data_IF_517370312876
#
_entry.id   IF_517370312876
#
_cell.length_a   1.000
_cell.length_b   1.000
_cell.length_c   1.000
_cell.angle_alpha   90.00
_cell.angle_beta   90.00
_cell.angle_gamma   90.00
#
_symmetry.space_group_name_H-M   'P 1'
#
loop_
_entity.id
_entity.type
_entity.pdbx_description
1 polymer ?
#
# COMPACT_ATOMS: atom_id res chain seq x y z
N UNK A 1 28.19 22.31 3.47
CA UNK A 1 27.19 21.70 2.53
C UNK A 1 26.40 21.13 3.38
N UNK A 2 26.43 19.77 4.30
CA UNK A 2 25.58 19.05 4.94
C UNK A 2 24.96 20.03 6.05
N UNK A 3 25.35 21.29 6.32
CA UNK A 3 24.83 22.20 7.45
C UNK A 3 23.39 22.53 6.87
N UNK A 4 23.03 22.36 5.85
CA UNK A 4 21.53 22.55 4.73
C UNK A 4 20.09 21.62 5.60
N UNK A 5 21.19 20.89 5.30
CA UNK A 5 20.00 19.21 5.25
C UNK A 5 20.08 19.08 7.12
N UNK A 6 21.22 19.67 7.79
CA UNK A 6 21.21 19.43 9.10
C UNK A 6 20.41 20.65 9.70
N UNK A 7 20.52 21.64 9.13
CA UNK A 7 19.62 22.80 9.35
C UNK A 7 18.01 22.67 9.34
N UNK A 8 17.48 21.90 8.38
CA UNK A 8 16.20 21.38 7.72
C UNK A 8 15.64 19.98 8.51
N UNK A 9 16.61 19.36 9.00
CA UNK A 9 16.56 18.66 9.77
C UNK A 9 15.67 18.97 11.20
N UNK A 10 16.45 19.68 12.16
CA UNK A 10 15.86 20.56 12.92
C UNK A 10 14.96 21.32 12.71
N UNK A 11 14.12 21.86 11.58
CA UNK A 11 12.71 22.50 10.82
C UNK A 11 11.60 21.04 11.08
N UNK A 12 12.67 19.68 10.73
CA UNK A 12 10.91 18.51 10.49
C UNK A 12 11.15 17.82 12.19
N UNK A 13 12.14 18.34 12.96
CA UNK A 13 12.10 17.64 14.65
C UNK A 13 10.85 18.72 14.96
N UNK A 14 10.60 19.46 14.54
CA UNK A 14 9.20 20.33 15.31
C UNK A 14 9.46 20.48 17.07
N UNK A 15 8.37 20.10 17.88
CA UNK A 15 8.64 19.99 19.12
C UNK A 15 9.39 18.80 19.84
N UNK A 16 9.83 17.97 19.10
CA UNK A 16 11.30 17.16 19.09
C UNK A 16 12.21 17.91 19.46
N UNK A 17 12.61 19.30 18.88
CA UNK A 17 13.54 19.79 18.95
C UNK A 17 13.30 20.52 20.38
N UNK A 18 14.74 20.35 20.97
CA UNK A 18 14.68 20.73 22.55
C UNK A 18 15.52 22.20 22.38
N UNK A 19 16.11 22.34 21.21
CA UNK A 19 16.83 23.64 21.00
C UNK A 19 16.69 24.19 19.63
N UNK A 20 15.20 24.67 19.14
CA UNK A 20 15.18 25.09 17.93
C UNK A 20 15.39 26.42 17.71
N UNK A 21 16.00 27.09 16.81
CA UNK A 21 16.67 28.06 15.86
C UNK A 21 15.70 28.87 15.82
N UNK A 22 15.51 30.22 15.95
CA UNK A 22 13.90 30.73 15.79
C UNK A 22 13.44 30.66 14.75
N UNK A 23 14.76 30.65 13.37
CA UNK A 23 14.45 30.45 12.19
C UNK A 23 13.60 29.04 11.84
N UNK A 24 13.81 27.94 12.42
CA UNK A 24 13.47 26.28 12.14
C UNK A 24 12.18 26.99 12.85
N UNK A 25 11.96 27.45 14.01
CA UNK A 25 10.86 27.51 14.71
C UNK A 25 10.00 27.96 13.41
N UNK A 26 9.70 29.27 12.74
CA UNK A 26 9.23 29.92 12.24
C UNK A 26 8.73 29.40 10.74
N UNK A 27 9.82 28.38 10.36
CA UNK A 27 10.25 28.00 8.60
C UNK A 27 9.16 26.83 9.28
N UNK A 28 9.32 25.93 10.23
CA UNK A 28 8.46 24.61 10.93
C UNK A 28 6.89 25.27 10.85
N UNK A 29 6.97 26.27 11.71
CA UNK A 29 5.26 26.57 11.44
C UNK A 29 4.28 26.93 10.25
N UNK A 30 5.41 27.13 9.63
CA UNK A 30 4.67 27.74 8.38
C UNK A 30 4.70 26.66 7.33
N UNK A 31 5.69 24.98 7.20
CA UNK A 31 5.54 24.14 6.86
C UNK A 31 4.40 23.18 7.13
N UNK A 32 4.17 23.52 8.56
CA UNK A 32 2.98 22.30 9.17
C UNK A 32 1.50 23.34 8.91
N UNK A 33 1.75 23.94 8.68
CA UNK A 33 0.26 25.17 7.50
C UNK A 33 0.05 25.17 6.33
N UNK A 34 0.63 23.90 5.78
CA UNK A 34 0.79 23.73 4.30
C UNK A 34 0.10 21.99 4.49
N UNK A 35 -1.39 22.37 3.92
CA UNK A 35 -2.33 21.24 3.81
C UNK A 35 -1.73 19.71 3.33
N UNK A 36 -0.65 19.62 2.86
CA UNK A 36 -0.65 18.44 1.80
C UNK A 36 0.41 17.95 2.62
N UNK A 37 0.94 17.84 4.13
CA UNK A 37 1.86 17.53 4.55
C UNK A 37 1.45 16.73 5.70
N UNK A 38 -0.17 16.53 5.82
CA UNK A 38 -0.37 16.00 7.01
C UNK A 38 0.10 14.51 7.51
N UNK A 39 0.65 14.05 6.87
CA UNK A 39 1.56 12.64 7.28
C UNK A 39 3.04 12.78 7.87
N UNK A 40 3.58 13.32 9.13
CA UNK A 40 4.18 14.12 9.55
C UNK A 40 5.59 12.76 9.36
N UNK A 41 4.82 11.59 9.94
CA UNK A 41 5.70 10.72 10.43
C UNK A 41 6.35 9.97 9.27
N UNK A 42 5.34 9.91 8.50
CA UNK A 42 6.28 8.91 7.33
C UNK A 42 7.11 10.04 6.32
N UNK A 43 7.06 11.60 6.22
CA UNK A 43 8.10 12.59 5.79
C UNK A 43 8.94 12.46 6.23
N UNK A 44 9.18 12.32 8.41
CA UNK A 44 10.05 12.34 8.93
C UNK A 44 11.39 11.21 9.08
N UNK A 45 10.92 10.01 8.57
CA UNK A 45 11.77 9.42 8.44
C UNK A 45 12.18 8.97 6.76
N UNK A 46 11.46 9.47 5.95
CA UNK A 46 12.00 9.85 4.71
C UNK A 46 13.28 10.89 4.53
N UNK A 47 13.26 12.36 5.50
CA UNK A 47 13.81 12.78 5.48
C UNK A 47 15.13 12.75 6.32
N UNK A 48 15.10 11.88 7.14
CA UNK A 48 15.89 11.14 7.83
C UNK A 48 17.16 10.57 7.15
N UNK A 49 16.51 9.78 6.41
CA UNK A 49 16.88 8.91 4.95
C UNK A 49 17.73 9.74 4.25
N UNK A 50 16.86 10.58 3.57
CA UNK A 50 18.05 12.00 2.91
C UNK A 50 18.59 12.53 3.60
N UNK A 51 18.50 13.20 4.76
CA UNK A 51 20.06 13.65 5.50
C UNK A 51 20.90 12.82 5.69
N UNK A 52 20.70 11.47 6.40
CA UNK A 52 21.54 10.56 5.98
C UNK A 52 22.37 10.19 5.08
N UNK A 53 21.87 10.00 3.86
CA UNK A 53 22.30 10.09 1.98
C UNK A 53 23.04 11.13 1.68
N UNK A 54 22.68 12.13 1.99
CA UNK A 54 23.65 13.45 1.90
C UNK A 54 24.57 13.89 2.25
N UNK A 55 25.57 13.24 3.59
CA UNK A 55 26.68 13.13 4.27
C UNK A 55 27.31 11.89 3.38
N UNK A 56 26.65 11.20 2.81
CA UNK A 56 26.79 9.97 2.03
C UNK A 56 26.18 9.23 1.09
N UNK A 57 26.49 9.77 0.08
CA UNK A 57 25.09 9.10 -1.05
C UNK A 57 26.12 8.03 -1.87
N UNK A 58 27.47 8.08 -1.32
CA UNK A 58 27.83 6.63 -2.13
C UNK A 58 27.73 5.17 -1.32
N UNK A 59 27.49 5.52 -0.17
CA UNK A 59 27.22 3.79 1.03
C UNK A 59 25.61 3.36 0.52
N UNK A 60 25.75 2.04 -0.11
CA UNK A 60 24.72 1.21 -0.76
C UNK A 60 23.78 0.93 0.44
N UNK A 61 24.23 0.70 1.44
CA UNK A 61 23.55 0.42 2.58
C UNK A 61 22.67 1.87 3.52
N UNK A 62 22.86 3.21 2.90
CA UNK A 62 22.07 4.14 3.33
C UNK A 62 21.05 4.21 2.05
N UNK A 63 21.04 3.81 1.04
CA UNK A 63 20.39 3.52 -0.16
C UNK A 63 18.82 2.37 0.17
N UNK A 64 19.61 1.24 0.93
CA UNK A 64 19.07 0.01 1.48
C UNK A 64 18.02 0.42 2.67
N UNK A 65 18.33 1.24 3.35
CA UNK A 65 17.00 2.05 4.56
C UNK A 65 16.21 2.83 3.92
N UNK A 66 16.57 3.92 2.97
CA UNK A 66 15.93 4.34 2.40
C UNK A 66 14.85 3.62 1.62
N UNK A 67 14.81 3.00 0.76
CA UNK A 67 14.09 1.72 0.07
C UNK A 67 13.49 0.97 1.02
N UNK A 68 13.82 0.77 2.42
CA UNK A 68 13.30 -0.30 3.26
C UNK A 68 11.60 0.89 4.36
N UNK A 69 12.33 2.04 3.80
CA UNK A 69 11.46 2.95 4.73
C UNK A 69 10.05 3.58 3.60
N UNK A 70 11.00 3.40 2.43
CA UNK A 70 9.91 3.73 1.65
C UNK A 70 8.37 3.06 1.01
N UNK A 71 9.09 1.54 1.16
CA UNK A 71 8.60 0.31 1.37
C UNK A 71 7.64 0.42 2.57
N UNK A 72 7.52 1.38 3.99
CA UNK A 72 6.75 0.82 4.93
C UNK A 72 5.35 1.92 4.87
N UNK A 73 5.73 2.75 3.29
CA UNK A 73 4.37 4.02 3.08
C UNK A 73 3.55 3.20 2.05
N UNK A 74 4.28 2.00 1.85
CA UNK A 74 2.73 0.93 1.07
C UNK A 74 1.91 0.37 2.00
N UNK A 75 0.43 0.81 2.31
CA UNK A 75 -0.37 0.12 3.45
C UNK A 75 -0.21 -1.14 3.50
N UNK A 76 0.02 -1.18 4.41
CA UNK A 76 -0.15 -2.92 5.46
C UNK A 76 0.86 -4.02 4.83
N UNK A 77 0.85 -4.09 3.21
CA UNK A 77 2.06 -5.03 2.79
C UNK A 77 3.08 -4.31 3.09
N UNK A 78 3.25 -3.29 2.83
CA UNK A 78 4.59 -2.49 3.13
C UNK A 78 5.07 -2.36 4.56
N UNK A 79 4.19 -2.67 5.44
CA UNK A 79 4.81 -2.12 6.98
C UNK A 79 5.24 -4.15 7.33
N UNK A 80 4.17 -5.65 6.40
CA UNK A 80 5.22 -6.38 6.90
C UNK A 80 6.67 -6.98 6.11
N UNK A 81 6.84 -6.51 4.87
CA UNK A 81 7.71 -6.81 3.95
C UNK A 81 8.76 -5.61 4.29
N UNK A 82 8.51 -4.37 4.94
CA UNK A 82 9.48 -3.53 6.17
C UNK A 82 10.22 -4.48 7.28
N UNK A 83 9.61 -5.48 8.04
CA UNK A 83 9.33 -6.23 8.68
C UNK A 83 10.67 -7.17 7.84
N UNK A 84 9.89 -8.30 7.49
CA UNK A 84 11.05 -8.88 6.61
C UNK A 84 12.06 -8.59 6.01
N UNK A 85 12.11 -7.44 4.90
CA UNK A 85 13.54 -6.81 4.88
C UNK A 85 14.16 -6.11 5.97
N UNK A 86 13.88 -5.94 7.33
CA UNK A 86 14.94 -5.14 8.27
C UNK A 86 15.80 -6.60 8.76
N UNK A 87 15.06 -7.90 9.18
CA UNK A 87 15.53 -9.02 9.45
C UNK A 87 16.57 -9.31 8.56
N UNK A 88 16.24 -9.38 7.12
CA UNK A 88 16.98 -9.38 6.27
C UNK A 88 18.65 -8.67 6.09
N UNK A 89 18.52 -7.51 6.69
CA UNK A 89 19.66 -6.70 6.99
C UNK A 89 19.79 -6.77 8.01
N UNK A 90 19.47 -7.31 8.63
CA UNK A 90 20.20 -7.16 9.74
C UNK A 90 20.92 -8.90 10.13
N UNK A 91 20.45 -9.91 9.17
CA UNK A 91 21.04 -11.20 8.96
C UNK A 91 22.50 -10.94 7.85
N UNK A 92 22.11 -10.26 7.08
CA UNK A 92 23.33 -9.72 5.93
C UNK A 92 24.43 -8.89 6.65
N UNK A 93 24.04 -7.66 7.22
CA UNK A 93 25.25 -6.53 8.31
C UNK A 93 25.97 -7.76 9.10
N UNK A 94 25.22 -9.14 9.91
CA UNK A 94 26.13 -9.98 10.62
C UNK A 94 27.14 -10.81 9.96
N UNK A 95 27.11 -10.75 8.22
CA UNK A 95 27.76 -11.56 7.59
C UNK A 95 27.22 -12.94 7.46
N UNK A 96 26.21 -12.87 7.29
CA UNK A 96 25.16 -14.15 7.17
C UNK A 96 25.24 -15.25 8.64
N UNK A 97 25.90 -14.57 9.47
CA UNK A 97 25.70 -15.77 10.48
C UNK A 97 24.06 -15.99 11.08
N UNK A 98 24.16 -17.55 11.54
CA UNK A 98 22.66 -17.43 11.83
C UNK A 98 21.31 -17.39 11.62
N UNK A 99 21.98 -18.11 9.79
CA UNK A 99 20.75 -17.75 8.69
C UNK A 99 19.67 -18.80 8.96
N UNK A 100 19.84 -19.84 10.08
CA UNK A 100 18.53 -20.42 10.17
C UNK A 100 17.45 -19.53 11.67
N UNK A 101 18.22 -19.18 11.98
CA UNK A 101 16.94 -17.95 13.03
C UNK A 101 16.49 -16.70 12.58
N UNK A 102 17.35 -16.06 11.24
CA UNK A 102 17.12 -15.30 10.15
C UNK A 102 15.87 -15.93 9.71
N UNK A 103 15.80 -17.02 8.84
CA UNK A 103 14.86 -17.05 7.81
C UNK A 103 14.13 -17.88 8.96
N UNK A 104 13.94 -18.22 10.25
CA UNK A 104 12.73 -19.06 10.78
C UNK A 104 12.10 -17.52 11.66
N UNK A 105 12.63 -16.38 11.93
CA UNK A 105 12.03 -15.02 12.17
C UNK A 105 11.30 -14.41 11.16
N UNK A 106 12.15 -14.55 9.49
CA UNK A 106 11.18 -14.06 8.46
C UNK A 106 9.80 -14.65 8.16
N UNK A 107 10.20 -16.34 8.07
CA UNK A 107 8.70 -16.90 7.89
C UNK A 107 7.73 -16.96 9.08
N UNK A 108 8.19 -16.69 10.85
CA UNK A 108 7.07 -16.44 11.45
C UNK A 108 6.38 -15.32 11.05
N UNK A 109 7.09 -13.99 10.63
CA UNK A 109 6.73 -12.72 10.38
C UNK A 109 4.96 -13.11 9.34
N UNK A 110 6.03 -13.93 8.74
CA UNK A 110 4.44 -14.20 7.37
C UNK A 110 3.45 -15.43 7.58
N UNK A 111 3.89 -16.34 8.82
CA UNK A 111 2.67 -16.93 9.00
C UNK A 111 2.00 -16.61 9.96
N UNK A 112 2.61 -15.29 11.06
CA UNK A 112 1.58 -14.62 11.45
C UNK A 112 0.90 -13.46 10.70
N UNK A 113 0.99 -13.15 9.85
CA UNK A 113 0.30 -12.29 8.80
C UNK A 113 -0.99 -13.32 8.27
N UNK A 114 -0.68 -14.90 8.26
CA UNK A 114 -1.76 -15.31 7.57
C UNK A 114 -1.68 -15.78 6.45
N UNK A 115 -0.57 -15.69 5.42
CA UNK A 115 -0.43 -15.60 3.48
C UNK A 115 0.31 -17.25 3.37
N UNK A 116 -0.73 -17.92 4.12
CA UNK A 116 -0.36 -19.60 3.82
C UNK A 116 1.25 -19.92 4.10
N UNK A 117 1.55 -20.43 2.60
CA UNK A 117 2.96 -21.24 3.04
C UNK A 117 3.78 -20.13 2.39
N UNK A 118 4.49 -19.98 3.57
CA UNK A 118 5.97 -18.76 3.81
C UNK A 118 7.00 -18.31 3.02
N UNK A 119 7.35 -19.48 2.31
CA UNK A 119 8.43 -19.43 1.61
C UNK A 119 7.77 -19.49 0.08
N UNK A 120 6.67 -20.23 -0.24
CA UNK A 120 5.95 -19.78 -1.79
C UNK A 120 5.87 -18.46 -2.13
N UNK A 121 4.86 -17.89 -0.49
CA UNK A 121 4.51 -16.72 -0.81
C UNK A 121 5.40 -15.22 -0.72
N UNK A 122 6.97 -15.55 -0.11
CA UNK A 122 7.93 -14.84 -0.36
C UNK A 122 8.70 -14.61 -1.80
N UNK A 123 8.74 -15.98 -2.65
CA UNK A 123 9.06 -16.14 -3.72
C UNK A 123 8.16 -15.51 -4.50
N UNK A 124 6.94 -15.44 -4.18
CA UNK A 124 5.96 -14.68 -5.49
C UNK A 124 6.06 -13.18 -5.45
N UNK A 125 6.55 -12.60 -4.33
CA UNK A 125 6.92 -11.30 -4.63
C UNK A 125 7.12 -10.84 -5.91
N UNK A 126 6.45 -9.84 -6.52
CA UNK A 126 6.75 -8.97 -7.44
C UNK A 126 7.12 -8.06 -7.27
N UNK A 127 8.69 -8.10 -7.35
CA UNK A 127 10.12 -7.21 -6.65
C UNK A 127 9.52 -6.03 -7.73
N UNK A 128 9.17 -6.03 -8.95
CA UNK A 128 9.32 -4.96 -9.81
C UNK A 128 8.40 -3.78 -9.82
N UNK A 129 6.91 -4.50 -8.98
CA UNK A 129 5.81 -3.73 -8.87
C UNK A 129 6.06 -2.89 -7.89
N UNK A 130 6.51 -3.36 -7.07
CA UNK A 130 7.26 -2.70 -5.60
C UNK A 130 8.04 -1.81 -6.02
N UNK A 131 9.07 -1.97 -6.47
CA UNK A 131 10.33 -1.21 -6.63
C UNK A 131 10.01 0.04 -7.53
N UNK A 132 8.65 -0.11 -8.90
CA UNK A 132 8.18 1.19 -9.16
C UNK A 132 7.40 1.65 -8.59
N UNK A 133 6.68 1.47 -7.74
CA UNK A 133 5.73 1.96 -6.38
C UNK A 133 6.76 2.33 -5.67
N UNK A 134 7.69 2.19 -4.93
CA UNK A 134 8.58 3.06 -4.10
C UNK A 134 9.02 4.30 -4.83
N UNK A 135 9.77 4.16 -6.04
CA UNK A 135 10.26 5.21 -6.58
C UNK A 135 9.60 6.13 -6.51
N UNK A 136 8.21 5.51 -7.24
CA UNK A 136 6.96 6.91 -7.63
C UNK A 136 6.78 7.90 -6.31
N UNK A 137 6.35 6.97 -5.12
CA UNK A 137 6.32 7.30 -3.56
C UNK A 137 7.43 8.24 -3.47
N UNK A 138 8.92 7.77 -3.82
CA UNK A 138 9.87 8.84 -3.36
C UNK A 138 9.86 10.16 -4.34
N UNK A 139 9.74 10.14 -5.66
CA UNK A 139 9.75 11.16 -6.28
C UNK A 139 8.44 12.07 -5.63
N UNK A 140 7.49 11.70 -5.52
CA UNK A 140 5.71 11.90 -5.12
C UNK A 140 6.20 12.96 -3.62
N UNK A 141 7.17 12.26 -2.72
CA UNK A 141 7.65 13.10 -1.66
C UNK A 141 8.32 13.99 -1.45
N UNK A 142 9.55 13.43 -2.39
CA UNK A 142 10.81 14.82 -2.65
C UNK A 142 10.10 16.07 -2.97
N UNK A 143 9.11 16.03 -4.31
CA UNK A 143 8.77 17.10 -5.19
C UNK A 143 7.52 17.51 -3.81
N UNK A 144 6.93 16.98 -3.08
CA UNK A 144 6.24 17.89 -2.30
C UNK A 144 6.98 19.10 -1.29
N UNK A 145 7.95 18.39 -0.65
CA UNK A 145 8.79 18.92 0.06
C UNK A 145 9.49 19.93 -0.53
N UNK A 146 10.04 19.61 -2.36
CA UNK A 146 10.38 20.78 -2.62
C UNK A 146 9.41 22.18 -2.64
N UNK A 147 8.03 21.50 -3.32
CA UNK A 147 7.38 22.66 -3.40
C UNK A 147 7.26 23.59 -2.12
N UNK A 148 7.16 22.84 -1.20
CA UNK A 148 6.62 23.02 0.55
C UNK A 148 8.07 24.33 0.56
N UNK A 149 9.26 23.85 0.42
CA UNK A 149 10.09 24.40 0.12
C UNK A 149 10.39 26.24 -0.76
N UNK A 150 9.48 25.90 -1.64
CA UNK A 150 9.68 27.10 -2.33
C UNK A 150 8.52 27.78 -2.02
N UNK A 151 7.28 27.55 -2.00
CA UNK A 151 6.34 27.92 -0.83
C UNK A 151 7.17 28.80 0.06
N UNK A 152 7.11 28.41 0.99
CA UNK A 152 8.27 28.93 1.89
C UNK A 152 9.46 30.11 1.83
N UNK A 153 10.01 30.07 0.46
CA UNK A 153 10.89 30.57 -0.25
C UNK A 153 10.17 32.03 -0.79
N UNK A 154 9.05 31.68 -1.00
CA UNK A 154 8.02 32.83 -1.90
C UNK A 154 7.26 33.62 -1.16
N UNK A 155 6.92 33.17 0.36
CA UNK A 155 6.29 34.04 1.15
C UNK A 155 7.00 35.39 1.80
N UNK A 156 6.36 35.98 1.53
CA UNK A 156 6.85 37.61 1.70
C UNK A 156 7.48 37.48 3.09
N UNK A 157 6.73 37.16 4.43
CA UNK A 157 6.66 37.04 5.60
C UNK A 157 7.95 36.07 5.94
N UNK A 158 8.31 35.20 4.78
CA UNK A 158 9.52 34.11 5.55
C UNK A 158 10.41 34.85 4.96
N UNK A 159 10.73 35.30 3.50
CA UNK A 159 11.83 36.43 3.28
C UNK A 159 12.45 37.79 4.32
N UNK A 160 11.56 38.21 4.77
CA UNK A 160 11.50 39.03 6.29
C UNK A 160 12.45 38.90 7.23
N UNK A 161 11.59 37.76 7.30
CA UNK A 161 12.42 36.87 8.61
C UNK A 161 13.70 35.60 8.37
N UNK A 162 13.56 35.28 7.42
CA UNK A 162 14.98 34.17 7.22
C UNK A 162 16.15 35.43 6.66
N UNK A 163 15.98 36.26 6.06
CA UNK A 163 16.80 37.30 5.68
C UNK A 163 18.35 35.88 4.58
N UNK A 164 19.40 36.22 4.84
CA UNK A 164 20.21 34.97 4.10
C UNK A 164 19.96 34.09 4.49
N UNK A 165 19.28 33.05 5.27
CA UNK A 165 19.00 32.03 5.54
C UNK A 165 17.82 31.06 4.55
N UNK A 166 17.12 31.86 3.09
CA UNK A 166 16.67 31.69 1.96
C UNK A 166 17.45 30.81 1.37
N UNK A 167 18.80 31.47 1.41
CA UNK A 167 19.95 30.61 0.38
C UNK A 167 20.48 29.08 1.38
N UNK A 168 20.25 29.12 2.55
CA UNK A 168 20.00 27.54 2.88
C UNK A 168 19.04 26.62 2.34
N UNK A 169 17.86 27.34 2.41
CA UNK A 169 16.54 26.51 1.31
C UNK A 169 16.85 25.79 0.11
N UNK A 170 17.60 27.10 -0.50
CA UNK A 170 17.89 26.56 -2.19
C UNK A 170 18.52 25.73 -2.12
N UNK A 171 19.69 25.67 -0.92
CA UNK A 171 20.94 24.55 -0.72
C UNK A 171 20.11 22.83 -0.17
N UNK A 172 19.30 23.33 0.11
CA UNK A 172 17.79 21.39 0.46
C UNK A 172 17.69 21.14 -0.83
N UNK A 173 16.92 22.41 -1.77
CA UNK A 173 16.19 22.12 -2.37
C UNK A 173 17.26 21.26 -3.81
N UNK A 174 18.85 21.67 -3.87
CA UNK A 174 19.35 21.24 -5.18
C UNK A 174 19.79 20.06 -4.17
N UNK A 175 20.55 19.22 -2.70
CA UNK A 175 20.63 18.29 -2.43
C UNK A 175 19.29 17.25 -2.99
N UNK A 176 18.19 17.93 -2.74
CA UNK A 176 17.23 16.78 -2.88
C UNK A 176 16.80 16.25 -4.41
N UNK A 177 16.59 17.45 -5.20
CA UNK A 177 17.03 17.32 -6.38
C UNK A 177 18.30 15.94 -6.63
N UNK A 178 19.40 16.20 -6.66
CA UNK A 178 20.56 15.20 -6.64
C UNK A 178 20.24 13.84 -5.87
N UNK A 179 19.52 13.75 -4.85
CA UNK A 179 19.68 12.62 -4.40
C UNK A 179 17.79 12.17 -5.05
N UNK A 180 16.88 12.66 -5.67
CA UNK A 180 15.88 12.52 -6.56
C UNK A 180 16.62 11.98 -6.98
N UNK A 181 17.36 12.37 -8.08
CA UNK A 181 17.95 12.02 -9.55
C UNK A 181 18.83 10.80 -9.10
N UNK A 182 19.58 10.51 -8.14
CA UNK A 182 20.78 9.15 -8.42
C UNK A 182 19.14 8.13 -7.76
N UNK A 183 18.06 8.69 -6.74
CA UNK A 183 17.45 7.51 -6.51
C UNK A 183 16.45 6.69 -7.36
N UNK A 184 16.56 7.53 -9.19
CA UNK A 184 15.91 6.63 -10.06
C UNK A 184 16.57 4.94 -10.54
N UNK A 185 17.77 5.35 -9.88
CA UNK A 185 18.55 4.20 -10.46
C UNK A 185 19.04 3.34 -9.30
N UNK A 186 19.41 3.93 -8.02
CA UNK A 186 20.02 3.38 -6.75
C UNK A 186 18.59 2.54 -6.40
N UNK A 187 17.37 2.71 -5.98
CA UNK A 187 16.19 2.17 -5.53
C UNK A 187 15.80 0.98 -6.04
N UNK A 188 15.78 0.62 -7.82
CA UNK A 188 15.77 -0.26 -8.16
C UNK A 188 17.05 -1.70 -7.59
N UNK A 189 17.62 -0.80 -8.11
CA UNK A 189 19.42 -1.94 -7.87
C UNK A 189 18.88 -2.32 -6.42
N UNK A 190 18.50 -1.15 -5.06
CA UNK A 190 18.78 -2.14 -4.20
C UNK A 190 17.70 -2.98 -3.77
N UNK A 191 16.54 -3.09 -4.49
CA UNK A 191 15.00 -3.72 -4.38
C UNK A 191 15.19 -4.88 -4.96
N UNK A 192 16.27 -4.80 -6.79
CA UNK A 192 16.57 -6.02 -6.97
C UNK A 192 17.64 -6.93 -6.14
N UNK A 193 18.65 -6.05 -5.45
CA UNK A 193 19.73 -7.04 -4.17
C UNK A 193 18.84 -7.63 -3.28
N UNK A 194 18.00 -7.03 -2.39
CA UNK A 194 16.83 -7.42 -1.50
C UNK A 194 16.33 -8.53 -1.49
N UNK A 195 15.95 -8.64 -2.86
CA UNK A 195 15.01 -10.09 -3.40
C UNK A 195 15.78 -11.37 -3.49
N UNK A 196 16.94 -10.73 -4.21
CA UNK A 196 17.93 -11.88 -4.64
C UNK A 196 18.78 -12.62 -3.13
N UNK A 197 18.91 -11.83 -2.28
CA UNK A 197 19.49 -12.16 -0.91
C UNK A 197 18.37 -12.95 -0.37
N UNK A 198 16.98 -12.31 -0.43
CA UNK A 198 15.80 -13.29 0.72
C UNK A 198 16.14 -14.33 -0.61
N UNK A 199 15.51 -14.53 -1.83
CA UNK A 199 15.52 -15.92 -2.42
C UNK A 199 16.94 -16.62 -1.93
N UNK A 200 17.94 -16.22 -1.86
CA UNK A 200 19.28 -17.39 -1.69
C UNK A 200 18.82 -17.44 0.06
N UNK A 201 18.60 -16.88 0.57
CA UNK A 201 17.90 -17.06 2.36
C UNK A 201 17.32 -18.63 2.41
N UNK A 202 16.01 -17.98 1.51
CA UNK A 202 14.63 -19.29 1.10
C UNK A 202 15.34 -20.30 0.73
N UNK A 203 16.21 -20.66 0.13
CA UNK A 203 16.68 -21.35 -0.58
C UNK A 203 16.97 -22.67 0.17
N UNK A 204 17.45 -22.23 2.09
CA UNK A 204 18.08 -23.31 2.92
C UNK A 204 16.51 -23.54 3.70
N UNK A 205 15.57 -22.87 3.56
CA UNK A 205 13.84 -23.75 4.20
C UNK A 205 14.05 -25.07 3.50
N UNK A 206 14.11 -26.06 4.27
CA UNK A 206 13.62 -27.16 4.37
C UNK A 206 11.92 -27.33 3.83
N UNK A 207 11.69 -28.09 3.13
CA UNK A 207 10.94 -28.63 2.50
C UNK A 207 9.95 -28.95 4.29
N UNK A 208 8.65 -28.12 4.84
CA UNK A 208 7.72 -28.79 5.62
C UNK A 208 7.61 -30.60 5.57
N UNK A 209 8.52 -31.06 6.32
CA UNK A 209 8.31 -32.41 6.82
C UNK A 209 7.01 -32.36 7.08
N UNK A 210 5.57 -32.62 6.95
CA UNK A 210 4.59 -32.75 7.40
C UNK A 210 4.29 -34.23 8.06
N UNK A 211 5.05 -34.64 8.93
CA UNK A 211 5.24 -35.89 10.21
C UNK A 211 3.97 -35.61 10.79
N UNK A 212 2.92 -36.62 10.08
CA UNK A 212 1.66 -36.64 11.20
C UNK A 212 1.65 -37.52 12.47
N UNK A 213 1.26 -36.50 13.22
CA UNK A 213 0.73 -37.00 14.44
C UNK A 213 -0.40 -36.01 14.69
N UNK A 214 -1.66 -37.04 14.68
CA UNK A 214 -3.08 -37.10 14.80
C UNK A 214 -3.74 -36.80 13.75
N UNK A 215 -4.90 -37.58 13.24
CA UNK A 215 -6.15 -37.36 12.42
C UNK A 215 -7.00 -36.48 12.42
N UNK A 216 -6.75 -35.11 12.78
CA UNK A 216 -7.47 -34.06 12.84
C UNK A 216 -6.84 -33.20 11.28
N UNK A 217 -7.79 -33.34 9.78
CA UNK A 217 -7.32 -33.03 8.80
C UNK A 217 -7.45 -30.94 9.39
N UNK A 218 -6.17 -30.62 9.93
CA UNK A 218 -6.14 -28.94 10.26
C UNK A 218 -6.04 -28.63 8.46
N UNK A 219 -7.15 -28.72 7.84
CA UNK A 219 -6.97 -27.82 6.47
C UNK A 219 -6.88 -26.31 6.44
N UNK A 220 -6.14 -25.96 6.90
CA UNK A 220 -5.32 -24.72 6.78
C UNK A 220 -5.01 -24.01 5.58
N UNK A 221 -6.21 -24.03 4.52
CA UNK A 221 -6.26 -23.50 3.35
C UNK A 221 -5.43 -22.28 3.17
N UNK A 222 -4.46 -23.03 2.20
CA UNK A 222 -3.50 -21.87 1.46
C UNK A 222 -3.93 -20.63 1.39
N UNK A 223 -3.87 -19.55 1.37
CA UNK A 223 -3.54 -18.48 1.10
C UNK A 223 -3.76 -18.06 -0.64
N UNK A 224 -5.17 -18.77 -0.94
CA UNK A 224 -5.90 -18.71 -2.44
C UNK A 224 -5.84 -17.63 -3.04
N UNK A 225 -5.56 -16.31 -2.65
CA UNK A 225 -5.79 -15.25 -3.12
C UNK A 225 -4.72 -14.51 -3.55
N UNK A 226 -5.13 -13.69 -4.89
CA UNK A 226 -4.03 -13.11 -5.98
C UNK A 226 -3.63 -11.77 -4.83
N UNK A 227 -2.40 -11.25 -4.77
CA UNK A 227 -1.50 -10.30 -4.01
C UNK A 227 -2.65 -8.90 -4.06
N UNK A 228 -2.90 -8.76 -5.61
CA UNK A 228 -3.71 -7.55 -5.18
C UNK A 228 -5.36 -7.54 -4.88
N UNK A 229 -5.54 -8.95 -4.59
CA UNK A 229 -7.20 -9.17 -4.14
C UNK A 229 -6.40 -8.92 -2.43
N UNK A 230 -5.43 -9.37 -1.75
CA UNK A 230 -5.01 -8.83 -0.55
C UNK A 230 -5.02 -7.54 0.07
N UNK A 231 -4.10 -6.69 -1.06
CA UNK A 231 -4.01 -5.54 -0.63
C UNK A 231 -5.35 -4.65 -1.10
N UNK A 232 -6.92 -5.10 -1.55
CA UNK A 232 -7.89 -4.63 -1.58
C UNK A 232 -8.90 -4.68 -0.42
N UNK A 233 -8.60 -6.55 -0.05
CA UNK A 233 -9.07 -6.41 1.55
C UNK A 233 -8.27 -5.44 2.40
N UNK A 234 -7.43 -5.13 2.39
CA UNK A 234 -6.44 -4.30 3.26
C UNK A 234 -7.01 -2.69 3.01
N UNK A 235 -6.78 -2.08 2.17
CA UNK A 235 -7.13 -1.14 1.78
C UNK A 235 -8.42 -0.69 2.13
N UNK A 236 -9.39 -1.86 2.28
CA UNK A 236 -10.79 -1.70 2.47
C UNK A 236 -10.59 -1.23 4.14
N UNK A 237 -10.22 -2.08 4.66
CA UNK A 237 -10.36 -2.21 6.39
C UNK A 237 -9.63 -1.12 6.64
N UNK A 238 -8.67 -0.46 6.55
CA UNK A 238 -7.39 0.88 6.97
C UNK A 238 -7.96 1.95 6.25
N UNK A 239 -8.94 2.14 4.73
CA UNK A 239 -9.29 3.62 4.58
C UNK A 239 -10.72 3.59 5.19
N UNK A 240 -11.74 2.34 4.51
CA UNK A 240 -12.72 3.19 5.31
C UNK A 240 -13.26 3.12 6.86
N UNK A 241 -12.35 1.89 7.30
CA UNK A 241 -12.73 1.81 9.31
C UNK A 241 -11.78 2.91 9.73
N UNK A 242 -10.78 3.54 9.00
CA UNK A 242 -10.11 4.74 10.13
C UNK A 242 -10.66 6.50 9.26
N UNK A 243 -11.55 6.53 7.65
CA UNK A 243 -12.63 6.84 7.93
C UNK A 243 -13.47 7.15 8.33
N UNK A 244 -14.84 5.88 9.05
CA UNK A 244 -15.27 5.70 9.84
C UNK A 244 -15.04 6.14 11.46
N UNK A 245 -14.18 5.97 12.13
CA UNK A 245 -13.19 6.28 13.26
C UNK A 245 -12.99 7.91 13.19
N UNK A 246 -12.65 8.69 12.26
CA UNK A 246 -12.27 9.86 12.48
C UNK A 246 -13.66 10.49 12.17
N UNK A 247 -14.82 10.62 11.47
CA UNK A 247 -16.32 10.73 11.53
C UNK A 247 -16.68 10.61 12.72
N UNK A 248 -16.62 9.17 13.27
CA UNK A 248 -17.33 9.38 14.33
C UNK A 248 -16.53 10.50 15.83
N UNK A 249 -15.56 10.27 15.63
CA UNK A 249 -14.23 11.25 16.37
C UNK A 249 -15.08 12.64 16.25
N UNK A 250 -15.36 12.96 14.88
CA UNK A 250 -15.89 14.15 14.50
C UNK A 250 -17.75 14.61 14.64
N UNK A 251 -18.36 13.37 15.71
CA UNK A 251 -19.57 13.54 15.58
C UNK A 251 -20.28 13.39 14.91
N UNK A 252 -19.82 13.26 13.78
CA UNK A 252 -20.87 13.15 12.35
C UNK A 252 -22.14 12.09 12.56
N UNK A 253 -22.98 12.58 11.90
CA UNK A 253 -23.88 11.14 11.99
C UNK A 253 -23.85 10.16 11.35
N UNK A 254 -24.97 8.96 11.50
CA UNK A 254 -24.35 7.21 11.15
C UNK A 254 -24.76 7.57 9.56
N UNK A 255 -25.69 8.37 9.22
CA UNK A 255 -26.03 8.39 8.11
C UNK A 255 -25.06 9.05 6.94
N UNK A 256 -24.55 10.16 6.96
CA UNK A 256 -23.40 10.84 6.73
C UNK A 256 -21.96 9.52 7.11
N UNK A 257 -21.79 9.01 7.96
CA UNK A 257 -20.64 8.63 8.16
C UNK A 257 -21.41 6.85 7.02
N UNK A 258 -22.00 6.34 7.17
CA UNK A 258 -22.57 5.40 5.73
C UNK A 258 -22.24 5.44 4.52
N UNK A 259 -22.87 6.53 4.50
CA UNK A 259 -22.47 7.58 3.12
C UNK A 259 -21.44 7.42 2.51
N UNK A 260 -20.49 8.08 3.53
CA UNK A 260 -18.95 8.38 3.27
C UNK A 260 -17.83 6.53 3.02
N UNK A 261 -18.33 5.97 4.27
CA UNK A 261 -18.18 4.79 3.94
C UNK A 261 -18.11 3.94 3.17
N UNK A 262 -19.28 3.71 2.50
CA UNK A 262 -20.19 3.50 1.32
C UNK A 262 -19.29 3.76 -0.43
N UNK A 263 -19.20 5.26 -0.41
CA UNK A 263 -18.47 5.83 -1.35
C UNK A 263 -17.02 5.56 -1.27
N UNK A 264 -16.06 5.59 -0.10
CA UNK A 264 -14.95 5.08 0.06
C UNK A 264 -14.53 3.50 -0.50
N UNK A 265 -15.51 2.63 -0.12
CA UNK A 265 -15.46 1.25 -0.11
C UNK A 265 -15.30 1.30 -2.04
N UNK A 266 -16.40 2.00 -2.58
CA UNK A 266 -16.76 2.29 -4.20
C UNK A 266 -15.48 2.61 -4.57
N UNK A 267 -14.55 3.56 -4.56
CA UNK A 267 -13.44 4.30 -5.09
C UNK A 267 -12.81 3.16 -4.78
N UNK A 268 -11.88 2.51 -3.63
CA UNK A 268 -11.02 1.62 -3.48
C UNK A 268 -11.49 0.57 -4.82
N UNK A 269 -12.48 -0.10 -4.67
CA UNK A 269 -12.88 -1.07 -5.25
C UNK A 269 -12.79 -0.35 -7.15
N UNK A 270 -13.01 0.76 -7.40
CA UNK A 270 -12.60 1.04 -8.59
C UNK A 270 -11.42 1.88 -9.20
N UNK A 271 -10.32 1.34 -8.18
CA UNK A 271 -8.38 1.77 -8.23
C UNK A 271 -8.32 0.17 -8.37
N UNK A 272 -8.56 -0.89 -7.90
CA UNK A 272 -8.56 -1.83 -7.77
C UNK A 272 -8.70 -2.79 -9.57
N UNK A 273 -10.10 -2.68 -9.47
CA UNK A 273 -10.62 -2.95 -11.06
C UNK A 273 -9.58 -2.12 -12.32
N UNK A 274 -9.62 -1.02 -12.18
CA UNK A 274 -8.85 -0.09 -13.12
C UNK A 274 -7.56 -0.65 -13.65
N UNK A 275 -6.42 -1.82 -12.61
CA UNK A 275 -5.58 -2.17 -12.49
C UNK A 275 -5.73 -3.62 -12.75
N UNK A 276 -6.99 -4.31 -13.04
CA UNK A 276 -7.33 -5.54 -13.02
C UNK A 276 -7.12 -5.64 -14.63
N UNK A 277 -6.60 -7.37 -15.16
CA UNK A 277 -6.62 -7.46 -16.50
C UNK A 277 -8.24 -6.72 -17.34
N UNK A 278 -8.16 -6.54 -18.39
CA UNK A 278 -9.36 -5.54 -19.33
C UNK A 278 -10.64 -6.99 -19.29
N UNK A 279 -9.90 -8.67 -19.77
CA UNK A 279 -11.14 -9.15 -19.76
C UNK A 279 -11.66 -10.32 -19.14
N UNK A 280 -10.81 -9.98 -17.47
CA UNK A 280 -11.06 -10.28 -16.25
C UNK A 280 -12.11 -9.21 -15.45
N UNK A 281 -11.73 -8.18 -15.96
CA UNK A 281 -12.64 -6.79 -15.26
C UNK A 281 -13.93 -7.35 -16.08
N UNK A 282 -14.11 -7.23 -17.21
CA UNK A 282 -15.32 -7.35 -17.63
C UNK A 282 -16.19 -8.45 -17.15
N UNK A 283 -15.70 -10.10 -16.90
CA UNK A 283 -16.55 -10.77 -16.39
C UNK A 283 -16.61 -10.44 -15.11
N UNK A 284 -16.45 -9.64 -14.10
CA UNK A 284 -17.07 -9.02 -12.82
C UNK A 284 -17.22 -8.11 -13.39
N UNK A 285 -17.81 -6.94 -14.09
CA UNK A 285 -18.48 -5.94 -14.29
C UNK A 285 -19.96 -6.82 -15.26
N UNK A 286 -19.92 -7.29 -15.31
CA UNK A 286 -20.79 -8.18 -15.74
C UNK A 286 -21.76 -8.35 -14.88
N UNK A 287 -21.08 -9.20 -13.85
CA UNK A 287 -22.18 -10.29 -12.76
C UNK A 287 -22.67 -8.59 -11.89
N UNK A 288 -21.65 -7.89 -11.74
CA UNK A 288 -21.68 -7.14 -10.89
C UNK A 288 -23.30 -6.01 -11.48
N UNK A 289 -23.12 -5.41 -12.93
CA UNK A 289 -24.41 -5.01 -13.34
C UNK A 289 -25.64 -5.80 -13.97
N UNK A 290 -25.44 -7.42 -13.84
CA UNK A 290 -26.16 -8.49 -13.64
C UNK A 290 -26.97 -8.23 -12.12
N UNK A 291 -26.51 -8.30 -11.09
CA UNK A 291 -26.63 -8.33 -9.41
C UNK A 291 -27.29 -7.13 -9.08
N UNK A 292 -26.92 -6.13 -9.68
CA UNK A 292 -26.81 -4.72 -8.90
C UNK A 292 -27.33 -3.65 -10.17
N UNK A 293 -27.21 -3.75 -11.19
CA UNK A 293 -27.25 -2.96 -12.27
C UNK A 293 -26.16 -1.58 -11.57
N UNK A 294 -25.37 -1.90 -11.32
CA UNK A 294 -23.83 -1.17 -11.31
C UNK A 294 -22.46 -1.98 -11.39
N UNK A 295 -21.48 -1.19 -11.86
CA UNK A 295 -20.22 -1.98 -12.49
C UNK A 295 -19.61 -2.13 -10.84
N UNK A 296 -19.98 -1.23 -10.08
CA UNK A 296 -18.92 -1.40 -8.60
C UNK A 296 -19.78 -2.13 -7.57
N UNK A 297 -21.15 -2.23 -7.86
CA UNK A 297 -22.24 -3.07 -6.86
C UNK A 297 -22.51 -2.02 -6.46
N UNK A 298 -23.65 -1.89 -5.01
CA UNK A 298 -25.15 -1.45 -4.70
C UNK A 298 -24.17 -0.38 -4.38
N UNK A 299 -24.95 1.33 -3.96
CA UNK A 299 -24.64 2.03 -3.74
C UNK A 299 -25.46 2.58 -2.32
N UNK A 300 -25.23 3.84 -1.67
CA UNK A 300 -25.77 3.64 -0.51
C UNK A 300 -27.22 3.56 -0.26
N UNK A 301 -28.05 4.21 -1.28
CA UNK A 301 -29.19 4.43 -1.28
C UNK A 301 -30.35 3.15 -1.72
N UNK A 302 -29.40 2.60 -2.51
CA UNK A 302 -29.81 0.62 -2.95
C UNK A 302 -29.66 0.02 -1.73
N UNK A 303 -28.61 -0.26 -0.77
CA UNK A 303 -28.74 -0.75 0.14
C UNK A 303 -29.71 -0.19 1.20
N UNK A 304 -29.93 0.75 1.16
CA UNK A 304 -31.27 1.43 2.35
C UNK A 304 -32.49 0.74 2.00
N UNK A 305 -32.34 0.93 0.54
CA UNK A 305 -33.78 -0.02 0.02
C UNK A 305 -34.11 -1.53 0.22
N UNK A 306 -33.15 -1.50 -0.63
CA UNK A 306 -32.77 -3.52 -0.52
C UNK A 306 -33.20 -3.86 -1.98
N UNK A 307 -32.93 -2.75 -2.71
CA UNK A 307 -32.86 -2.91 -4.12
C UNK A 307 -32.36 -1.94 -4.81
N UNK A 308 -31.94 -1.91 -5.87
CA UNK A 308 -31.15 -1.15 -6.83
C UNK A 308 -32.25 -0.81 -8.05
N UNK A 309 -32.26 -0.18 -8.49
CA UNK A 309 -32.93 -0.08 -10.28
C UNK A 309 -32.13 0.10 -11.40
N UNK A 310 -32.52 -0.99 -12.00
CA UNK A 310 -31.53 -1.10 -13.45
C UNK A 310 -32.04 0.18 -14.22
N UNK A 311 -30.69 1.08 -14.55
CA UNK A 311 -30.60 2.26 -15.44
C UNK A 311 -31.31 2.35 -16.76
N UNK A 312 -31.26 1.12 -17.69
CA UNK A 312 -31.94 0.66 -18.81
C UNK A 312 -33.43 0.85 -18.91
N UNK A 313 -33.47 -0.69 -18.10
CA UNK A 313 -34.97 -1.51 -17.81
C UNK A 313 -36.04 -1.48 -16.57
N UNK A 314 -35.21 -0.11 -16.11
CA UNK A 314 -36.30 0.18 -14.89
C UNK A 314 -36.60 -0.90 -13.58
N UNK A 315 -36.00 -2.01 -14.14
CA UNK A 315 -36.76 -2.94 -12.99
C UNK A 315 -36.09 -3.21 -11.71
N UNK A 316 -36.55 -3.54 -10.80
CA UNK A 316 -36.12 -3.29 -9.46
C UNK A 316 -34.95 -5.05 -9.15
N UNK A 317 -33.80 -4.69 -9.18
CA UNK A 317 -33.23 -5.70 -8.65
C UNK A 317 -32.58 -5.63 -7.38
N UNK A 318 -33.23 -7.06 -7.07
CA UNK A 318 -32.60 -7.51 -5.01
C UNK A 318 -31.31 -7.15 -5.45
N UNK A 319 -30.95 -6.49 -3.61
CA UNK A 319 -29.64 -6.74 -2.99
C UNK A 319 -29.18 -7.08 -1.84
N UNK A 320 -28.34 -8.30 -2.52
CA UNK A 320 -28.87 -9.38 -1.18
C UNK A 320 -29.99 -10.06 -0.94
N UNK A 321 -30.28 -10.14 0.15
CA UNK A 321 -31.52 -10.75 0.32
C UNK A 321 -33.21 -9.97 -0.25
N UNK A 322 -32.93 -8.67 -0.31
CA UNK A 322 -33.51 -7.62 -0.70
C UNK A 322 -34.28 -6.82 0.30
N UNK A 323 -33.55 -7.11 1.72
CA UNK A 323 -34.01 -6.30 3.10
C UNK A 323 -33.23 -4.72 2.91
N UNK A 324 -33.47 -3.83 3.33
CA UNK A 324 -33.38 -2.83 3.92
C UNK A 324 -32.50 -3.02 4.79
N UNK A 325 -31.28 -2.06 4.78
CA UNK A 325 -30.04 -2.31 5.53
C UNK A 325 -30.12 -0.65 6.61
N UNK A 326 -29.63 -1.16 7.85
CA UNK A 326 -29.43 0.69 9.08
C UNK A 326 -28.37 0.99 8.31
N UNK A 327 -28.01 2.30 8.56
CA UNK A 327 -26.85 3.17 8.71
C UNK A 327 -26.01 2.27 9.14
N UNK A 328 -25.94 1.78 10.32
CA UNK A 328 -24.87 1.03 11.08
C UNK A 328 -25.00 -0.43 10.61
N UNK A 329 -25.42 -1.22 9.64
CA UNK A 329 -25.36 -2.13 9.23
C UNK A 329 -24.36 -1.82 7.88
N UNK A 330 -24.62 -1.02 7.40
CA UNK A 330 -24.28 -0.44 6.03
C UNK A 330 -22.55 0.16 6.49
N UNK A 331 -22.24 0.72 7.50
CA UNK A 331 -20.80 0.96 8.19
C UNK A 331 -20.25 0.11 8.18
N UNK A 332 -20.62 -1.01 8.66
CA UNK A 332 -19.93 -2.17 9.35
C UNK A 332 -19.60 -3.05 7.93
N UNK A 333 -20.84 -3.33 6.96
CA UNK A 333 -20.34 -4.09 5.47
C UNK A 333 -19.40 -3.17 4.75
N UNK A 334 -19.58 -1.90 4.66
CA UNK A 334 -18.47 -1.38 4.20
C UNK A 334 -17.14 -1.34 4.35
N UNK A 335 -16.59 -2.06 6.02
CA UNK A 335 -15.41 -2.33 6.36
C UNK A 335 -15.14 -3.91 5.81
N UNK A 336 -16.03 -4.18 5.28
CA UNK A 336 -15.93 -6.12 4.86
C UNK A 336 -15.87 -5.92 3.66
N UNK A 337 -14.54 -6.98 2.99
CA UNK A 337 -13.92 -6.83 1.12
C UNK A 337 -14.73 -7.65 0.14
N UNK A 338 -15.69 -8.52 0.91
CA UNK A 338 -15.92 -9.47 0.55
C UNK A 338 -16.20 -10.72 -0.25
N UNK A 339 -16.24 -10.68 -1.28
CA UNK A 339 -15.29 -11.69 -2.43
C UNK A 339 -15.32 -13.33 -1.85
N UNK A 340 -15.97 -13.80 -0.97
CA UNK A 340 -15.27 -15.65 -0.83
C UNK A 340 -15.95 -16.16 -1.50
N UNK A 341 -16.56 -15.75 -2.43
CA UNK A 341 -16.95 -16.37 -3.71
C UNK A 341 -16.31 -16.47 -5.21
N UNK A 342 -15.51 -15.42 -5.43
CA UNK A 342 -14.41 -15.89 -6.87
C UNK A 342 -13.34 -16.81 -6.87
N UNK A 343 -13.07 -17.73 -7.53
CA UNK A 343 -12.64 -18.73 -7.84
C UNK A 343 -11.02 -18.26 -8.11
N UNK A 344 -10.58 -17.69 -6.67
CA UNK A 344 -9.05 -17.09 -6.80
C UNK A 344 -8.04 -18.05 -7.44
N UNK A 345 -7.84 -19.05 -7.01
CA UNK A 345 -6.92 -19.76 -7.77
C UNK A 345 -7.09 -19.90 -9.10
N UNK A 346 -7.96 -19.95 -9.86
CA UNK A 346 -8.03 -19.79 -11.26
C UNK A 346 -7.76 -18.02 -11.61
N UNK A 347 -7.70 -17.48 -11.19
CA UNK A 347 -7.95 -16.15 -11.77
C UNK A 347 -5.91 -16.00 -11.15
N UNK A 348 -5.36 -16.39 -10.29
CA UNK A 348 -3.90 -16.40 -10.50
C UNK A 348 -3.25 -17.26 -11.33
N UNK A 349 -4.00 -18.05 -11.90
CA UNK A 349 -3.49 -18.62 -12.89
C UNK A 349 -3.14 -17.97 -14.26
N UNK A 350 -4.74 -17.27 -14.32
CA UNK A 350 -5.20 -16.75 -15.68
C UNK A 350 -4.37 -15.56 -15.99
N UNK A 351 -3.70 -14.75 -14.87
CA UNK A 351 -2.31 -13.37 -14.66
C UNK A 351 -1.12 -14.05 -15.14
N UNK A 352 -1.34 -15.53 -14.66
CA UNK A 352 0.06 -16.09 -14.56
C UNK A 352 -0.02 -16.48 -16.13
N UNK A 353 -0.54 -17.15 -16.99
CA UNK A 353 -0.70 -17.32 -18.36
C UNK A 353 -0.53 -16.76 -19.37
N UNK A 354 -1.39 -14.99 -18.96
CA UNK A 354 -1.13 -13.61 -19.72
C UNK A 354 0.07 -13.52 -19.76
N UNK A 355 1.09 -13.44 -18.46
CA UNK A 355 2.04 -12.70 -18.38
C UNK A 355 3.53 -14.02 -19.26
N UNK A 356 3.00 -14.96 -19.11
CA UNK A 356 3.70 -15.81 -19.82
C UNK A 356 3.89 -16.01 -21.02
N UNK A 357 2.67 -15.65 -21.82
CA UNK A 357 2.68 -15.28 -23.12
C UNK A 357 1.61 -16.82 -23.68
N UNK A 358 0.77 -17.76 -22.82
CA UNK A 358 0.36 -18.65 -22.60
C UNK A 358 -1.90 -17.99 -23.64
N UNK A 359 -1.38 -17.56 -24.78
CA UNK A 359 -3.02 -17.06 -24.66
C UNK A 359 -3.88 -18.21 -24.77
N UNK A 360 -3.75 -19.10 -25.21
CA UNK A 360 -4.42 -20.22 -25.17
C UNK A 360 -4.92 -21.35 -23.87
N UNK A 361 -4.46 -21.33 -22.88
CA UNK A 361 -4.40 -21.51 -21.63
C UNK A 361 -5.13 -20.29 -20.86
N UNK A 362 -4.63 -18.95 -21.34
CA UNK A 362 -5.39 -17.67 -20.54
C UNK A 362 -6.88 -17.79 -21.12
N UNK A 363 -7.02 -17.58 -22.20
CA UNK A 363 -8.72 -18.11 -22.46
C UNK A 363 -9.47 -18.71 -21.81
N UNK A 364 -8.78 -20.08 -21.79
CA UNK A 364 -9.78 -21.29 -21.36
C UNK A 364 -9.44 -20.92 -20.01
N UNK A 365 -8.69 -20.74 -19.12
CA UNK A 365 -9.00 -20.02 -17.58
C UNK A 365 -10.13 -18.82 -17.36
N UNK A 366 -10.11 -17.80 -18.54
CA UNK A 366 -11.06 -17.03 -18.54
C UNK A 366 -12.51 -17.32 -18.78
N UNK A 367 -12.56 -18.26 -19.65
CA UNK A 367 -13.84 -19.03 -19.75
C UNK A 367 -14.23 -19.78 -18.21
N UNK A 368 -13.51 -20.50 -17.79
CA UNK A 368 -13.71 -21.39 -16.49
C UNK A 368 -14.38 -20.07 -15.50
N UNK A 369 -13.51 -19.29 -15.07
CA UNK A 369 -13.71 -18.55 -14.19
C UNK A 369 -15.21 -17.59 -14.40
N UNK A 370 -15.42 -17.17 -15.84
CA UNK A 370 -16.45 -16.67 -16.20
C UNK A 370 -17.56 -17.46 -15.40
N UNK A 371 -17.92 -19.24 -16.14
CA UNK A 371 -18.43 -19.56 -15.67
C UNK A 371 -18.77 -19.71 -13.97
N UNK A 372 -17.75 -19.91 -13.45
CA UNK A 372 -18.10 -19.69 -11.61
C UNK A 372 -18.75 -18.41 -11.58
N UNK A 373 -18.33 -17.49 -12.15
CA UNK A 373 -18.80 -15.64 -11.40
C UNK A 373 -19.78 -15.49 -11.85
N UNK A 374 -19.82 -15.82 -13.14
CA UNK A 374 -21.70 -15.52 -13.67
C UNK A 374 -22.30 -16.59 -13.75
N UNK A 375 -22.26 -17.52 -13.33
CA UNK A 375 -23.29 -18.47 -13.28
C UNK A 375 -24.48 -18.97 -14.31
N UNK A 376 -23.63 -19.12 -15.13
CA UNK A 376 -25.36 -19.42 -16.37
C UNK A 376 -26.57 -20.72 -15.36
N UNK A 377 -26.83 -20.20 -14.40
CA UNK A 377 -28.41 -20.55 -14.07
C UNK A 377 -28.79 -21.71 -15.60
N UNK A 378 -28.97 -22.61 -15.20
CA UNK A 378 -29.89 -23.77 -16.81
C UNK A 378 -31.24 -23.15 -16.80
#
# INVERSE_FOLDING_TARGET
MNDALDWFWGVLQGDFNEDPSLSQTIVGSIITAIPILDQLADIRDVIANLHRLSKDDDDFWNWVALAITLIGLIPVLGSLLKGVFKVLVQFLRRGGRHADEALGTILAIIRGAGKGDPVRWLRSLPIDQYSRQIVRHFNEITEKIILGLSDVRHMWLARQVLGDKVEKLKLVERQIQRLKALGKDKIPAVMSFLKKELDSLLDRAKPARVDGATDTANTLAHSAKPLMRLDYEVAVKRRVGGLVDRMKAAGKSDEEIARAANAERRAIGKEFKDQTDPELKEVIYRRNRAQYGDELGPKYDDLKRGYAIHPVTKERVKVGRGEPKTDAQIIESSQNPGGGDFPWDKIMEFNRAKKTGDPGRAAALLKEIDAIVNKTKP
#
